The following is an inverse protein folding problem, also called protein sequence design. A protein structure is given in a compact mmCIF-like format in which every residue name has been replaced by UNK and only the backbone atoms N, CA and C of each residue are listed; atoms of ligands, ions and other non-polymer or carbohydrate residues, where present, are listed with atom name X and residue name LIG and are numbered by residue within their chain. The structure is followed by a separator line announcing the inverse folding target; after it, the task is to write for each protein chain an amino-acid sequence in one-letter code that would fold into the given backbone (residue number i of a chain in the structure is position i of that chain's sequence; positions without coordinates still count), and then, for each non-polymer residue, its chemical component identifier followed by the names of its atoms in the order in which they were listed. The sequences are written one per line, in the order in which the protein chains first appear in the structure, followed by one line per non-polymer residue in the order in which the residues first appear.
data_IF_957221798318
#
_entry.id   IF_957221798318
#
_cell.length_a   1.000
_cell.length_b   1.000
_cell.length_c   1.000
_cell.angle_alpha   90.00
_cell.angle_beta   90.00
_cell.angle_gamma   90.00
#
_symmetry.space_group_name_H-M   'P 1'
#
loop_
_entity.id
_entity.type
_entity.pdbx_description
1 polymer ?
#
# COMPACT_ATOMS: atom_id res chain seq x y z
N UNK A 1 -19.96 6.11 23.53
CA UNK A 1 -20.36 5.74 24.71
C UNK A 1 -19.43 4.58 25.23
N UNK A 2 -19.22 4.20 26.61
CA UNK A 2 -18.92 3.18 27.27
C UNK A 2 -20.09 2.40 27.05
N UNK A 3 -19.66 0.86 26.62
CA UNK A 3 -20.52 0.21 27.11
C UNK A 3 -19.43 -1.05 27.28
N UNK A 4 -19.05 -1.15 28.53
CA UNK A 4 -18.06 -1.80 28.72
C UNK A 4 -19.31 -3.68 28.83
N UNK A 5 -19.54 -4.40 28.15
CA UNK A 5 -19.68 -5.84 28.00
C UNK A 5 -18.24 -6.72 28.36
N UNK A 6 -17.80 -6.17 29.41
CA UNK A 6 -16.31 -7.61 30.35
C UNK A 6 -17.27 -9.09 30.39
N UNK A 7 -16.35 -10.65 29.93
CA UNK A 7 -16.86 -11.41 29.86
C UNK A 7 -16.61 -12.10 28.32
N UNK A 8 -16.13 -13.45 28.17
CA UNK A 8 -15.11 -14.34 28.99
C UNK A 8 -17.12 -15.79 28.83
N UNK A 9 -16.81 -16.73 27.97
CA UNK A 9 -17.61 -17.97 28.16
C UNK A 9 -18.44 -18.09 26.90
N UNK A 10 -17.50 -19.30 25.79
CA UNK A 10 -18.78 -19.08 24.59
C UNK A 10 -19.22 -20.62 24.84
N UNK A 11 -20.82 -20.35 25.68
CA UNK A 11 -21.16 -21.57 25.37
C UNK A 11 -23.09 -20.92 25.63
N UNK A 12 -23.85 -21.36 24.11
CA UNK A 12 -25.13 -22.11 24.67
C UNK A 12 -26.10 -20.96 22.92
N UNK A 13 -26.26 -22.11 22.31
CA UNK A 13 -27.62 -22.14 21.77
C UNK A 13 -28.43 -20.64 21.16
N UNK A 14 -28.82 -20.76 19.65
CA UNK A 14 -29.86 -20.63 19.26
C UNK A 14 -30.42 -21.73 18.05
N UNK A 15 -31.42 -21.78 18.44
CA UNK A 15 -31.90 -23.15 17.86
C UNK A 15 -32.97 -22.52 16.04
N UNK A 16 -32.31 -23.53 14.91
CA UNK A 16 -32.31 -23.41 13.67
C UNK A 16 -33.63 -23.19 13.51
N UNK A 17 -33.66 -22.60 12.07
CA UNK A 17 -34.29 -22.98 11.06
C UNK A 17 -33.87 -22.07 9.82
N UNK A 18 -33.61 -22.73 8.90
CA UNK A 18 -33.59 -22.42 7.78
C UNK A 18 -31.72 -22.20 6.65
N UNK A 19 -31.30 -23.46 6.77
CA UNK A 19 -29.95 -23.44 5.27
C UNK A 19 -28.87 -22.48 5.76
N UNK A 20 -28.36 -23.15 6.84
CA UNK A 20 -27.14 -22.20 6.83
C UNK A 20 -25.88 -22.37 5.81
N UNK A 21 -25.55 -21.99 4.82
CA UNK A 21 -24.11 -21.86 4.09
C UNK A 21 -23.25 -21.15 4.95
N UNK A 22 -22.70 -22.12 5.07
CA UNK A 22 -21.48 -22.06 6.28
C UNK A 22 -20.40 -21.57 5.57
N UNK A 23 -20.61 -19.97 5.61
CA UNK A 23 -19.69 -18.98 5.63
C UNK A 23 -18.60 -18.30 6.74
N UNK A 24 -18.64 -19.88 7.83
CA UNK A 24 -17.47 -19.53 8.84
C UNK A 24 -16.22 -20.23 8.18
N UNK A 25 -16.55 -20.98 7.43
CA UNK A 25 -14.93 -22.01 7.00
C UNK A 25 -13.71 -21.24 6.28
N UNK A 26 -13.54 -19.67 5.61
CA UNK A 26 -12.82 -19.42 5.49
C UNK A 26 -11.70 -17.93 6.64
N UNK A 27 -13.03 -17.37 6.92
CA UNK A 27 -12.77 -16.48 8.10
C UNK A 27 -11.95 -16.77 9.61
N UNK A 28 -12.32 -18.60 10.22
CA UNK A 28 -11.59 -18.79 11.32
C UNK A 28 -10.28 -19.23 10.60
N UNK A 29 -9.83 -19.46 9.72
CA UNK A 29 -8.68 -19.86 8.74
C UNK A 29 -7.77 -18.59 8.72
N UNK A 30 -8.53 -17.66 8.41
CA UNK A 30 -7.64 -16.29 7.76
C UNK A 30 -7.29 -15.88 9.64
N UNK A 31 -8.50 -15.95 10.45
CA UNK A 31 -7.60 -15.18 11.49
C UNK A 31 -6.93 -15.83 12.09
N UNK A 32 -7.40 -16.87 12.12
CA UNK A 32 -6.28 -18.13 13.08
C UNK A 32 -4.86 -18.08 12.27
N UNK A 33 -4.83 -18.01 11.37
CA UNK A 33 -3.42 -18.61 10.77
C UNK A 33 -2.74 -17.65 9.59
N UNK A 34 -3.87 -16.88 9.08
CA UNK A 34 -3.69 -16.00 7.72
C UNK A 34 -2.65 -14.76 8.76
N UNK A 35 -3.68 -14.07 9.62
CA UNK A 35 -3.04 -13.00 10.02
C UNK A 35 -1.65 -13.32 10.55
N UNK A 36 -1.11 -14.04 11.41
CA UNK A 36 -0.25 -14.56 12.15
C UNK A 36 1.21 -14.39 10.80
N UNK A 37 0.88 -15.53 9.60
CA UNK A 37 1.67 -15.66 8.78
C UNK A 37 2.00 -14.51 8.31
N UNK A 38 0.71 -13.28 7.41
CA UNK A 38 0.91 -12.59 6.97
C UNK A 38 2.40 -11.32 8.22
N UNK A 39 1.94 -11.30 9.39
CA UNK A 39 2.19 -10.40 9.94
C UNK A 39 3.88 -10.76 10.09
N UNK A 40 4.53 -12.16 10.22
CA UNK A 40 5.52 -12.88 10.21
C UNK A 40 6.45 -12.85 8.95
N UNK A 41 5.59 -12.93 7.87
CA UNK A 41 6.22 -12.57 6.55
C UNK A 41 6.27 -11.06 6.36
N UNK A 42 5.54 -10.30 6.56
CA UNK A 42 5.98 -8.58 6.40
C UNK A 42 7.64 -8.36 7.21
N UNK A 43 7.23 -8.61 8.59
CA UNK A 43 8.58 -8.02 9.35
C UNK A 43 9.53 -9.00 8.71
N UNK A 44 9.66 -10.40 8.26
CA UNK A 44 10.93 -11.36 7.98
C UNK A 44 10.93 -10.37 6.40
N UNK A 45 10.13 -10.25 5.57
CA UNK A 45 10.31 -9.37 4.02
C UNK A 45 11.19 -8.33 4.43
N UNK A 46 10.81 -6.74 5.09
CA UNK A 46 11.16 -5.72 5.49
C UNK A 46 12.83 -5.97 5.69
N UNK A 47 13.12 -7.63 6.74
CA UNK A 47 14.39 -7.41 6.91
C UNK A 47 15.42 -7.69 5.45
N UNK A 48 14.74 -8.51 4.46
CA UNK A 48 15.28 -8.96 3.14
C UNK A 48 15.72 -7.70 2.31
N UNK A 49 14.46 -7.17 2.36
CA UNK A 49 14.27 -5.57 0.89
C UNK A 49 15.22 -4.72 1.55
N UNK A 50 15.86 -4.02 3.13
CA UNK A 50 16.48 -3.35 3.24
C UNK A 50 17.78 -3.54 2.94
N UNK A 51 18.77 -4.62 2.49
CA UNK A 51 19.79 -4.41 2.34
C UNK A 51 19.96 -4.54 0.71
N UNK A 52 18.69 -4.85 0.08
CA UNK A 52 18.05 -4.85 -0.97
C UNK A 52 18.15 -3.61 -1.99
N UNK A 53 17.23 -2.70 -1.27
CA UNK A 53 17.57 -1.28 -1.71
C UNK A 53 18.67 -1.06 -1.17
N UNK A 54 19.47 -0.70 -0.13
CA UNK A 54 20.92 -0.21 -0.01
C UNK A 54 21.38 -0.45 -1.13
N UNK A 55 21.82 -1.46 -1.05
CA UNK A 55 22.69 -2.36 -2.72
C UNK A 55 22.38 -1.61 -4.25
N UNK A 56 20.78 -1.59 -4.24
CA UNK A 56 20.17 -1.15 -5.34
C UNK A 56 20.70 0.63 -5.55
N UNK A 57 20.04 1.04 -4.35
CA UNK A 57 21.03 2.97 -4.14
C UNK A 57 22.52 3.16 -4.74
N UNK A 58 23.23 2.32 -3.90
CA UNK A 58 24.44 1.87 -4.66
C UNK A 58 25.32 1.59 -5.51
N UNK A 59 24.62 0.40 -6.56
CA UNK A 59 24.82 0.49 -7.61
C UNK A 59 24.37 1.36 -8.59
N UNK A 60 23.13 2.33 -8.15
CA UNK A 60 23.06 3.31 -8.89
C UNK A 60 23.68 4.53 -8.96
N UNK A 61 24.52 4.79 -7.24
CA UNK A 61 25.26 5.59 -7.35
C UNK A 61 26.63 5.67 -8.33
N UNK A 62 27.23 4.33 -7.90
CA UNK A 62 28.58 4.02 -8.57
C UNK A 62 28.15 3.70 -9.86
N UNK A 63 27.63 3.14 -10.46
CA UNK A 63 27.40 2.61 -11.99
C UNK A 63 26.65 3.10 -13.05
N UNK A 64 25.89 4.00 -12.58
CA UNK A 64 25.03 4.89 -13.25
C UNK A 64 25.79 5.75 -14.24
N UNK A 65 26.88 6.42 -14.38
CA UNK A 65 27.74 6.92 -15.33
C UNK A 65 27.19 7.17 -16.90
N UNK A 66 26.65 5.84 -17.21
CA UNK A 66 25.99 5.95 -18.61
C UNK A 66 24.70 6.32 -18.87
N UNK A 67 23.97 6.48 -17.58
CA UNK A 67 22.92 7.02 -17.20
C UNK A 67 22.38 8.24 -17.57
N UNK A 68 21.32 8.65 -18.33
CA UNK A 68 21.05 10.27 -18.60
C UNK A 68 20.47 11.03 -17.25
N UNK A 69 21.49 11.91 -16.71
CA UNK A 69 20.81 12.30 -15.62
C UNK A 69 19.58 12.59 -14.93
N UNK A 70 18.71 13.21 -15.81
CA UNK A 70 17.20 12.95 -15.25
C UNK A 70 16.50 11.51 -14.61
N UNK A 71 17.20 10.43 -15.81
CA UNK A 71 16.39 9.15 -15.33
C UNK A 71 17.15 8.00 -13.95
N UNK A 72 18.60 8.96 -14.01
CA UNK A 72 19.58 8.75 -12.78
C UNK A 72 18.44 9.01 -11.45
N UNK A 73 18.00 10.45 -11.52
CA UNK A 73 17.32 11.13 -10.60
C UNK A 73 16.11 10.04 -10.05
N UNK A 74 15.25 10.06 -11.59
CA UNK A 74 14.08 9.02 -11.13
C UNK A 74 14.42 7.86 -10.53
N UNK A 75 15.60 7.07 -10.93
CA UNK A 75 15.36 6.29 -10.51
C UNK A 75 16.14 6.45 -8.92
N UNK A 76 16.95 7.04 -8.38
CA UNK A 76 17.21 7.49 -6.97
C UNK A 76 16.22 8.08 -5.70
N UNK A 77 14.96 8.60 -6.32
CA UNK A 77 13.57 9.37 -5.81
C UNK A 77 12.74 7.84 -5.66
N UNK A 78 12.98 7.10 -6.81
CA UNK A 78 11.74 6.12 -6.63
C UNK A 78 12.44 4.87 -5.89
N UNK A 79 14.01 4.12 -5.52
CA UNK A 79 14.48 3.68 -4.80
C UNK A 79 14.45 4.04 -3.30
N UNK A 80 14.42 5.33 -3.37
CA UNK A 80 14.56 6.18 -1.62
C UNK A 80 12.54 6.05 -1.01
N UNK A 81 12.11 6.27 -1.92
CA UNK A 81 10.28 6.03 -1.64
C UNK A 81 10.09 4.66 -1.48
N UNK A 82 10.46 3.20 -2.07
CA UNK A 82 10.19 2.18 -1.65
C UNK A 82 10.87 1.70 -0.73
N UNK A 83 12.32 2.29 -0.89
CA UNK A 83 12.83 1.81 1.20
C UNK A 83 11.81 2.63 2.28
N UNK A 84 11.28 3.90 2.22
CA UNK A 84 10.92 4.33 3.33
C UNK A 84 9.00 3.49 3.08
N UNK A 85 8.89 2.92 2.02
CA UNK A 85 7.56 2.08 2.31
C UNK A 85 7.56 0.79 2.89
N UNK A 86 9.05 0.49 2.45
CA UNK A 86 9.40 -1.16 3.10
C UNK A 86 9.27 -0.56 4.79
N UNK A 87 10.43 0.33 5.00
CA UNK A 87 10.37 0.89 6.43
C UNK A 87 8.81 0.95 7.59
N UNK A 88 7.98 1.35 6.56
CA UNK A 88 6.93 1.99 7.18
C UNK A 88 5.89 0.90 7.01
N UNK A 89 5.70 0.19 5.96
CA UNK A 89 4.54 -1.87 6.18
C UNK A 89 5.37 -2.55 6.72
N UNK A 90 6.60 -2.47 6.50
CA UNK A 90 6.93 -3.80 7.40
C UNK A 90 7.33 -3.35 9.22
N UNK A 91 7.59 -2.58 9.52
CA UNK A 91 7.82 -2.40 10.95
C UNK A 91 7.06 -1.09 11.67
N UNK A 92 6.16 -0.01 11.39
CA UNK A 92 5.35 0.54 11.72
C UNK A 92 3.68 0.96 11.73
N UNK A 93 3.82 0.26 10.60
CA UNK A 93 2.21 -0.11 10.10
C UNK A 93 2.26 -1.17 9.28
N UNK A 94 1.97 -2.37 9.90
CA UNK A 94 1.37 -3.40 9.13
C UNK A 94 -0.12 -3.68 8.79
N UNK A 95 -0.49 -4.06 8.12
CA UNK A 95 -1.96 -4.32 7.66
C UNK A 95 -1.72 -5.50 6.38
N UNK A 96 -3.06 -6.52 7.11
CA UNK A 96 -3.43 -8.22 6.41
C UNK A 96 -5.11 -7.17 5.95
N UNK A 97 -5.65 -7.25 4.83
CA UNK A 97 -6.23 -7.35 4.51
C UNK A 97 -7.55 -9.06 4.68
N UNK A 98 -8.41 -8.40 5.45
CA UNK A 98 -9.36 -10.01 5.74
C UNK A 98 -10.19 -9.99 4.68
N UNK A 99 -10.05 -11.63 4.14
CA UNK A 99 -10.55 -11.55 2.56
C UNK A 99 -12.18 -12.71 3.39
N UNK A 100 -13.42 -12.67 2.64
CA UNK A 100 -13.32 -11.74 1.37
C UNK A 100 -13.89 -10.12 1.70
N UNK A 101 -13.83 -9.96 3.15
CA UNK A 101 -14.28 -8.47 3.81
C UNK A 101 -13.57 -7.22 2.91
N UNK A 102 -14.15 -6.04 3.33
CA UNK A 102 -13.76 -5.14 3.14
C UNK A 102 -12.69 -4.91 4.51
N UNK A 103 -12.43 -5.02 5.13
CA UNK A 103 -11.98 -4.97 6.97
C UNK A 103 -10.53 -4.88 6.64
N UNK A 104 -9.60 -4.38 6.95
CA UNK A 104 -8.15 -4.39 7.50
C UNK A 104 -7.77 -4.12 8.60
N UNK A 105 -6.96 -5.44 8.85
CA UNK A 105 -6.29 -5.83 10.23
C UNK A 105 -5.09 -5.32 10.13
N UNK A 106 -5.19 -4.52 11.68
CA UNK A 106 -3.80 -3.61 11.19
C UNK A 106 -3.12 -3.99 13.18
N UNK A 107 -1.59 -3.72 12.66
CA UNK A 107 -0.98 -3.89 13.82
C UNK A 107 0.26 -3.31 13.28
N UNK A 108 1.04 -2.61 14.89
CA UNK A 108 2.29 -1.48 14.82
C UNK A 108 2.05 -0.72 15.54
N UNK A 109 2.97 0.21 15.85
CA UNK A 109 3.08 1.20 16.89
C UNK A 109 2.20 2.36 16.68
N UNK A 110 2.60 2.81 15.17
CA UNK A 110 1.04 4.37 15.03
C UNK A 110 -0.07 3.34 14.37
N UNK A 111 -0.63 1.94 14.53
CA UNK A 111 -1.41 1.26 14.23
C UNK A 111 -2.61 2.31 15.73
N UNK A 112 -1.60 1.53 17.12
CA UNK A 112 -2.69 1.42 17.89
C UNK A 112 -2.59 2.93 18.30
N UNK A 113 -2.23 4.36 17.91
CA UNK A 113 -2.33 5.24 18.35
C UNK A 113 -2.95 6.06 16.93
N UNK A 114 -2.78 6.13 16.05
CA UNK A 114 -3.76 6.95 14.90
C UNK A 114 -3.70 6.06 13.99
N UNK A 115 -4.92 4.88 14.00
CA UNK A 115 -5.19 4.10 13.08
C UNK A 115 -5.64 5.13 11.63
N UNK A 116 -6.46 5.59 11.71
CA UNK A 116 -7.14 6.86 10.60
C UNK A 116 -5.86 7.27 10.00
N UNK A 117 -5.11 8.10 10.82
CA UNK A 117 -3.51 8.67 10.05
C UNK A 117 -2.91 7.86 9.13
N UNK A 118 -2.29 6.41 9.69
CA UNK A 118 -1.46 5.79 8.92
C UNK A 118 -2.12 5.10 8.08
N UNK A 119 -3.51 4.76 8.23
CA UNK A 119 -4.08 4.66 6.57
C UNK A 119 -3.73 5.61 5.39
N UNK A 120 -3.94 6.69 5.86
CA UNK A 120 -4.26 7.38 5.21
C UNK A 120 -2.68 7.98 4.04
N UNK A 121 -1.46 7.43 5.46
CA UNK A 121 -0.44 7.97 4.59
C UNK A 121 0.58 6.86 3.71
N UNK A 122 -0.68 5.47 4.11
CA UNK A 122 -0.34 4.02 3.58
C UNK A 122 -0.68 4.45 2.35
N UNK A 123 -2.00 5.02 1.71
CA UNK A 123 -2.59 5.14 0.86
C UNK A 123 -1.66 6.33 0.10
N UNK A 124 -0.64 7.04 1.05
CA UNK A 124 0.01 8.17 -0.10
C UNK A 124 1.26 7.93 -0.45
N UNK A 125 1.92 6.79 0.03
CA UNK A 125 3.02 6.00 -0.20
C UNK A 125 2.70 5.48 -1.68
N UNK A 126 1.69 4.31 -1.33
CA UNK A 126 1.15 3.72 -2.78
C UNK A 126 0.73 4.55 -3.67
N UNK A 127 0.02 6.18 -3.63
CA UNK A 127 0.10 6.85 -5.05
C UNK A 127 1.63 7.10 -5.27
N UNK A 128 1.98 7.49 -4.57
CA UNK A 128 3.42 8.38 -4.92
C UNK A 128 4.47 7.05 -5.79
N UNK A 129 4.37 5.93 -5.26
CA UNK A 129 5.09 4.43 -5.69
C UNK A 129 4.46 4.32 -7.14
N UNK A 130 2.73 4.02 -7.48
CA UNK A 130 2.52 3.89 -8.66
C UNK A 130 2.80 5.31 -9.53
N UNK A 131 3.07 6.61 -8.75
CA UNK A 131 3.14 7.82 -10.35
C UNK A 131 4.75 7.60 -10.64
N UNK A 132 5.44 6.83 -9.37
CA UNK A 132 6.86 7.50 -9.59
C UNK A 132 7.18 6.01 -10.25
N UNK A 133 6.85 5.31 -10.67
CA UNK A 133 6.73 4.14 -11.70
C UNK A 133 5.63 4.16 -12.44
N UNK A 134 4.90 4.65 -13.15
CA UNK A 134 4.46 5.62 -14.12
C UNK A 134 5.06 6.58 -15.12
N UNK A 135 5.56 7.16 -14.27
CA UNK A 135 6.65 8.01 -14.81
C UNK A 135 7.90 7.43 -15.22
N UNK A 136 8.60 6.59 -14.88
CA UNK A 136 9.95 5.99 -14.68
C UNK A 136 9.54 4.86 -16.29
N UNK A 137 8.21 4.32 -16.49
CA UNK A 137 8.15 3.70 -17.08
C UNK A 137 7.66 4.17 -18.72
N UNK A 138 7.23 5.49 -18.47
CA UNK A 138 6.57 6.44 -19.63
C UNK A 138 8.41 7.03 -20.03
N UNK A 139 9.34 7.46 -19.00
CA UNK A 139 10.51 7.94 -20.13
C UNK A 139 11.48 6.44 -19.98
N UNK A 140 11.50 5.43 -19.77
CA UNK A 140 12.24 4.08 -20.27
C UNK A 140 11.47 4.00 -21.84
N UNK A 141 10.33 4.01 -21.70
CA UNK A 141 9.55 3.32 -23.36
C UNK A 141 9.50 3.90 -24.51
N UNK A 142 10.02 5.77 -23.65
CA UNK A 142 10.42 7.02 -24.97
C UNK A 142 11.91 6.81 -25.07
N UNK A 143 12.55 6.26 -24.26
CA UNK A 143 14.52 5.70 -24.71
C UNK A 143 14.33 4.76 -25.82
N UNK A 144 13.27 3.60 -25.87
CA UNK A 144 13.30 2.44 -26.65
C UNK A 144 12.84 2.68 -27.77
N UNK A 145 12.06 4.29 -28.36
CA UNK A 145 11.54 4.11 -29.70
C UNK A 145 12.61 5.18 -30.28
N UNK A 146 12.36 4.52 -31.64
CA UNK A 146 13.46 5.72 -32.66
C UNK A 146 13.09 7.27 -32.57
N UNK A 147 14.15 7.50 -32.80
CA UNK A 147 13.55 9.33 -32.98
C UNK A 147 13.13 9.47 -34.22
N UNK A 148 13.04 8.79 -34.90
CA UNK A 148 11.73 9.29 -36.56
C UNK A 148 10.67 9.39 -35.70
N UNK A 149 9.73 8.61 -34.71
CA UNK A 149 8.57 7.91 -34.41
C UNK A 149 8.02 8.92 -34.50
N UNK A 150 6.52 9.24 -35.04
CA UNK A 150 6.06 10.38 -34.37
C UNK A 150 5.28 10.23 -33.12
N UNK A 151 5.20 8.89 -32.69
CA UNK A 151 4.79 8.96 -31.35
C UNK A 151 5.49 9.29 -30.12
N UNK A 152 6.83 10.08 -30.05
CA UNK A 152 7.79 10.96 -29.71
C UNK A 152 7.03 11.78 -29.16
N UNK A 153 6.56 11.78 -27.50
CA UNK A 153 5.88 12.16 -26.62
C UNK A 153 6.86 13.50 -26.39
N UNK A 154 6.91 15.08 -25.94
CA UNK A 154 7.65 15.85 -25.34
C UNK A 154 7.57 15.50 -23.93
N UNK A 155 8.91 16.37 -23.03
CA UNK A 155 8.72 16.21 -21.65
C UNK A 155 7.38 16.45 -20.98
N UNK A 156 6.85 17.75 -20.94
CA UNK A 156 5.73 18.24 -20.81
C UNK A 156 4.75 17.42 -21.01
N UNK A 157 3.91 16.87 -22.28
CA UNK A 157 3.17 16.07 -22.35
C UNK A 157 3.37 14.90 -21.38
N UNK A 158 4.25 14.24 -20.89
CA UNK A 158 4.87 13.07 -20.41
C UNK A 158 4.11 13.39 -18.75
N UNK A 159 4.84 14.93 -18.43
CA UNK A 159 4.84 14.96 -16.85
C UNK A 159 3.52 15.74 -17.04
N UNK A 160 2.48 16.11 -17.82
CA UNK A 160 1.31 16.64 -17.13
C UNK A 160 0.51 15.39 -17.76
N UNK A 161 0.52 14.05 -17.92
CA UNK A 161 -0.31 12.94 -17.77
C UNK A 161 0.19 12.19 -16.34
N UNK A 162 1.41 12.54 -16.34
CA UNK A 162 1.87 11.71 -14.73
C UNK A 162 1.06 12.45 -13.82
N UNK A 163 1.10 14.00 -13.95
CA UNK A 163 0.39 14.52 -13.19
C UNK A 163 -1.16 14.59 -12.83
N UNK A 164 -1.74 14.45 -13.95
CA UNK A 164 -3.25 13.97 -14.49
C UNK A 164 -3.73 12.59 -13.28
N UNK A 165 -2.87 11.76 -13.61
CA UNK A 165 -3.01 10.70 -13.34
C UNK A 165 -2.95 10.79 -11.44
N UNK A 166 -1.65 11.25 -11.46
CA UNK A 166 -1.41 11.76 -9.56
C UNK A 166 -2.56 12.25 -9.14
N UNK A 167 -3.32 13.20 -9.83
CA UNK A 167 -4.43 13.65 -8.84
C UNK A 167 -5.88 13.15 -9.19
N UNK A 168 -6.06 12.12 -10.23
CA UNK A 168 -6.70 11.07 -9.92
C UNK A 168 -6.99 10.57 -8.85
N UNK A 169 -5.53 9.68 -8.51
CA UNK A 169 -5.66 9.11 -7.43
C UNK A 169 -5.52 9.84 -6.32
N UNK A 170 -4.89 10.58 -5.71
CA UNK A 170 -5.38 11.74 -4.84
C UNK A 170 -6.76 11.70 -4.82
N UNK A 171 -7.39 12.01 -5.53
CA UNK A 171 -9.05 12.98 -5.54
C UNK A 171 -9.85 11.35 -4.86
N UNK A 172 -9.31 10.24 -5.22
CA UNK A 172 -10.11 9.08 -5.09
C UNK A 172 -9.44 8.68 -3.53
N UNK A 173 -7.85 8.61 -3.58
CA UNK A 173 -7.69 8.14 -1.56
C UNK A 173 -8.30 9.10 -0.72
N UNK A 174 -8.31 10.79 -1.15
CA UNK A 174 -9.15 11.40 -0.22
C UNK A 174 -10.91 11.17 -0.19
N UNK A 175 -10.94 10.32 -1.21
CA UNK A 175 -12.99 10.59 -1.52
C UNK A 175 -13.06 8.93 -0.80
N UNK A 176 -12.32 8.04 -0.49
CA UNK A 176 -12.49 7.07 0.46
C UNK A 176 -11.57 7.59 1.49
N UNK A 177 -11.54 7.80 1.75
CA UNK A 177 -10.72 8.89 3.34
C UNK A 177 -12.39 9.59 4.47
N UNK A 178 -12.62 10.35 3.00
CA UNK A 178 -13.53 10.93 4.07
C UNK A 178 -14.83 9.90 3.90
N UNK A 179 -15.01 9.44 3.36
CA UNK A 179 -16.40 8.17 3.16
C UNK A 179 -16.77 7.19 4.13
N UNK A 180 -15.34 6.94 4.50
CA UNK A 180 -15.03 6.32 6.19
C UNK A 180 -15.23 6.73 7.07
N UNK A 181 -15.04 7.92 7.59
CA UNK A 181 -15.44 9.26 8.45
C UNK A 181 -17.10 9.09 8.85
N UNK A 182 -17.68 9.47 7.39
CA UNK A 182 -19.06 9.86 7.34
C UNK A 182 -20.20 8.25 7.75
N UNK A 183 -19.39 7.14 7.53
CA UNK A 183 -20.19 5.87 8.25
C UNK A 183 -20.10 5.62 9.52
N UNK A 184 -18.45 6.14 10.01
CA UNK A 184 -18.37 6.20 11.71
C UNK A 184 -18.95 6.88 12.06
N UNK A 185 -19.30 8.17 12.04
CA UNK A 185 -20.47 9.32 12.70
C UNK A 185 -21.66 8.85 12.20
N UNK A 186 -22.27 7.87 11.83
CA UNK A 186 -23.44 7.40 11.19
C UNK A 186 -23.82 6.27 12.22
N UNK A 187 -23.15 5.76 12.92
CA UNK A 187 -22.94 4.57 13.75
C UNK A 187 -23.56 4.75 15.37
N UNK A 188 -23.32 6.16 15.96
CA UNK A 188 -23.41 6.88 17.40
C UNK A 188 -24.59 7.47 17.24
#
# INVERSE_FOLDING_TARGET
YQLGLQESGWNACFPSLSMPFNRSYGLEADREFGIDISMTFQFSYGFLTIPMHITAVFILLHYSRNLSAPLRTGYLINQVQMFLHDVWSAFLFRVHPILPYPIFYCEGIFCRSFPSLSMFVEIIFMINAISLLLFMLLMTHQQILPPTNEYHFSLRVRVTFVCTVYFILCSNGITSYLSRENVENSAE
#
